data_IF_299414396974
#
_entry.id   IF_299414396974
#
_cell.length_a   1.000
_cell.length_b   1.000
_cell.length_c   1.000
_cell.angle_alpha   90.00
_cell.angle_beta   90.00
_cell.angle_gamma   90.00
#
_symmetry.space_group_name_H-M   'P 1'
#
loop_
_entity.id
_entity.type
_entity.pdbx_description
1 polymer ?
#
# COMPACT_ATOMS: atom_id res chain seq x y z
N UNK A 1 -21.72 74.93 54.79
CA UNK A 1 -22.11 73.13 55.43
C UNK A 1 -21.47 72.15 54.52
N UNK A 2 -19.95 71.57 55.67
CA UNK A 2 -19.85 70.13 54.95
C UNK A 2 -19.21 69.74 53.94
N UNK A 3 -17.90 69.70 53.50
CA UNK A 3 -16.86 69.09 54.14
C UNK A 3 -16.21 67.70 54.03
N UNK A 4 -15.91 67.27 53.19
CA UNK A 4 -15.44 65.62 52.86
C UNK A 4 -14.11 65.01 52.41
N UNK A 5 -12.99 65.49 52.91
CA UNK A 5 -11.49 64.85 52.50
C UNK A 5 -11.85 63.21 51.89
N UNK A 6 -11.24 63.76 50.47
CA UNK A 6 -10.99 62.44 50.17
C UNK A 6 -9.38 62.19 50.63
N UNK A 7 -9.05 60.83 51.16
CA UNK A 7 -7.97 60.66 51.47
C UNK A 7 -7.16 59.51 50.35
N UNK A 8 -6.32 59.94 49.67
CA UNK A 8 -5.28 59.09 48.48
C UNK A 8 -4.63 57.86 49.78
N UNK A 9 -4.76 56.83 48.94
CA UNK A 9 -4.22 55.95 49.75
C UNK A 9 -3.52 55.26 48.46
N UNK A 10 -1.94 55.62 49.21
CA UNK A 10 -0.52 55.12 47.89
C UNK A 10 -0.71 53.68 48.43
N UNK A 11 -1.33 52.64 47.56
CA UNK A 11 -0.75 51.38 47.73
C UNK A 11 0.83 51.22 46.80
N UNK A 12 2.02 50.98 47.47
CA UNK A 12 3.23 50.32 47.59
C UNK A 12 3.12 49.17 46.89
N UNK A 13 3.36 48.89 45.19
CA UNK A 13 3.89 47.83 44.60
C UNK A 13 5.18 47.50 45.23
N UNK A 14 4.70 46.29 45.74
CA UNK A 14 6.15 45.07 46.55
C UNK A 14 6.83 44.45 44.87
N UNK A 15 8.14 45.06 44.59
CA UNK A 15 8.67 44.13 43.19
C UNK A 15 9.03 42.70 43.77
N UNK A 16 8.29 41.62 43.54
CA UNK A 16 8.78 40.46 43.93
C UNK A 16 8.93 39.44 42.87
N UNK A 17 10.13 39.42 42.29
CA UNK A 17 10.77 38.13 41.18
C UNK A 17 9.93 37.07 41.00
N UNK A 18 9.24 36.70 39.93
CA UNK A 18 8.62 35.65 39.72
C UNK A 18 9.57 35.12 38.85
N UNK A 19 10.23 33.99 39.47
CA UNK A 19 11.04 33.02 38.65
C UNK A 19 10.32 32.38 37.67
N UNK A 20 11.19 31.70 36.68
CA UNK A 20 10.39 31.06 35.74
C UNK A 20 10.23 29.44 36.42
N UNK A 21 8.40 29.13 36.26
CA UNK A 21 8.49 27.50 36.28
C UNK A 21 8.91 27.08 35.19
N UNK A 22 9.86 26.55 35.63
CA UNK A 22 10.41 25.35 34.64
C UNK A 22 8.89 23.74 34.60
N UNK A 23 8.00 24.05 34.48
CA UNK A 23 7.08 22.60 34.11
C UNK A 23 7.45 21.47 33.35
N UNK A 24 8.55 20.76 33.77
CA UNK A 24 8.68 19.87 33.48
C UNK A 24 7.74 18.72 33.27
N UNK A 25 7.55 18.18 32.20
CA UNK A 25 5.93 17.16 32.02
C UNK A 25 6.81 15.97 32.29
N UNK A 26 6.26 15.45 32.75
CA UNK A 26 6.56 13.95 33.13
C UNK A 26 6.85 12.83 31.83
N UNK A 27 7.97 12.53 31.56
CA UNK A 27 8.30 11.21 30.21
C UNK A 27 7.07 10.43 29.61
N UNK A 28 6.24 10.48 30.45
CA UNK A 28 4.70 9.45 29.65
C UNK A 28 3.88 10.64 28.73
N UNK A 29 3.89 11.64 28.77
CA UNK A 29 3.34 12.44 28.10
C UNK A 29 4.04 12.80 26.49
N UNK A 30 5.31 12.78 26.40
CA UNK A 30 5.97 12.57 25.21
C UNK A 30 5.67 11.34 24.35
N UNK A 31 5.59 9.83 25.22
CA UNK A 31 5.26 9.09 24.69
C UNK A 31 3.78 9.10 24.13
N UNK A 32 2.93 9.98 24.96
CA UNK A 32 1.37 9.73 23.88
C UNK A 32 1.23 10.97 22.85
N UNK A 33 2.17 11.90 22.60
CA UNK A 33 1.89 12.99 21.87
C UNK A 33 2.55 12.06 20.86
N UNK A 34 3.84 11.68 20.76
CA UNK A 34 4.60 10.51 20.04
C UNK A 34 3.35 9.30 19.05
N UNK A 35 2.45 8.59 19.81
CA UNK A 35 1.86 7.51 19.51
C UNK A 35 0.67 8.19 18.53
N UNK A 36 -0.05 9.64 19.02
CA UNK A 36 -0.77 10.54 18.14
C UNK A 36 -0.87 10.80 17.20
N UNK A 37 0.55 11.35 16.96
CA UNK A 37 1.30 11.66 15.77
C UNK A 37 1.43 10.52 14.82
N UNK A 38 1.96 9.66 15.19
CA UNK A 38 2.26 7.91 14.33
C UNK A 38 0.67 8.06 13.57
N UNK A 39 -0.51 7.88 14.71
CA UNK A 39 -1.45 7.33 14.42
C UNK A 39 -2.17 8.17 13.19
N UNK A 40 -1.91 9.30 13.31
CA UNK A 40 -2.60 10.52 12.63
C UNK A 40 -1.99 10.40 11.23
N UNK A 41 -0.74 10.54 11.16
CA UNK A 41 -0.23 10.58 9.73
C UNK A 41 0.01 9.23 9.17
N UNK A 42 -0.57 8.04 9.95
CA UNK A 42 -0.78 6.91 8.88
C UNK A 42 -2.20 6.96 8.58
N UNK A 43 -3.25 7.28 9.61
CA UNK A 43 -4.55 7.61 8.53
C UNK A 43 -4.44 8.41 7.16
N UNK A 44 -3.61 9.37 7.21
CA UNK A 44 -3.42 10.22 6.38
C UNK A 44 -2.91 9.62 5.18
N UNK A 45 -2.04 8.73 5.04
CA UNK A 45 -1.14 7.89 3.87
C UNK A 45 -2.61 6.87 3.48
N UNK A 46 -2.70 5.99 4.02
CA UNK A 46 -4.19 5.40 4.02
C UNK A 46 -5.53 6.32 2.87
N UNK A 47 -5.89 7.11 3.53
CA UNK A 47 -6.37 8.16 2.67
C UNK A 47 -5.94 8.97 1.56
N UNK A 48 -5.11 9.76 1.35
CA UNK A 48 -4.26 9.54 0.12
C UNK A 48 -4.33 8.68 -0.95
N UNK A 49 -3.45 7.91 -0.60
CA UNK A 49 -3.51 7.02 -1.81
C UNK A 49 -4.58 5.76 -2.47
N UNK A 50 -6.01 6.15 -1.46
CA UNK A 50 -7.13 5.67 -1.83
C UNK A 50 -7.65 6.88 -2.80
N UNK A 51 -7.64 8.07 -2.02
CA UNK A 51 -8.01 8.78 -3.10
C UNK A 51 -7.83 8.98 -4.67
N UNK A 52 -6.21 8.80 -4.57
CA UNK A 52 -5.30 8.73 -5.65
C UNK A 52 -5.68 7.84 -6.76
N UNK A 53 -5.69 6.37 -6.34
CA UNK A 53 -6.36 5.38 -7.16
C UNK A 53 -7.76 5.88 -7.27
N UNK A 54 -8.72 6.17 -6.64
CA UNK A 54 -10.24 6.92 -6.95
C UNK A 54 -10.23 7.79 -8.05
N UNK A 55 -9.39 8.62 -8.00
CA UNK A 55 -9.60 9.70 -8.98
C UNK A 55 -8.79 9.45 -10.43
N UNK A 56 -7.54 8.73 -10.34
CA UNK A 56 -6.75 8.52 -11.51
C UNK A 56 -7.59 7.57 -12.34
N UNK A 57 -8.09 6.03 -11.30
CA UNK A 57 -8.60 4.80 -12.15
C UNK A 57 -10.07 4.97 -12.57
N UNK A 58 -10.28 6.22 -11.89
CA UNK A 58 -12.20 6.55 -12.44
C UNK A 58 -12.21 7.21 -13.78
N UNK A 59 -10.81 7.57 -14.67
CA UNK A 59 -10.48 7.95 -15.68
C UNK A 59 -10.63 6.89 -16.79
N UNK A 60 -10.55 5.41 -16.02
CA UNK A 60 -10.02 4.64 -17.16
C UNK A 60 -11.39 3.77 -18.15
N UNK A 61 -11.78 3.30 -19.02
CA UNK A 61 -12.88 3.28 -19.70
C UNK A 61 -12.81 1.49 -19.27
N UNK A 62 -14.18 1.09 -19.74
CA UNK A 62 -13.50 -0.56 -19.04
C UNK A 62 -12.58 -1.52 -19.98
N UNK A 63 -12.84 -1.13 -21.67
CA UNK A 63 -12.08 -1.56 -22.35
C UNK A 63 -10.56 -0.94 -22.28
N UNK A 64 -9.97 -0.14 -21.16
CA UNK A 64 -8.62 -0.21 -20.96
C UNK A 64 -8.00 -0.43 -19.65
N UNK A 65 -9.27 -1.71 -19.45
CA UNK A 65 -8.78 -2.24 -18.04
C UNK A 65 -8.16 -3.41 -18.07
N UNK A 66 -6.84 -3.99 -17.86
CA UNK A 66 -6.21 -5.26 -17.78
C UNK A 66 -6.85 -5.92 -16.88
N UNK A 67 -6.62 -7.49 -17.64
CA UNK A 67 -7.06 -8.54 -17.51
C UNK A 67 -5.86 -9.01 -16.83
N UNK A 68 -5.80 -9.58 -15.28
CA UNK A 68 -4.96 -10.02 -14.91
C UNK A 68 -5.32 -11.91 -14.37
N UNK A 69 -4.27 -12.86 -14.68
CA UNK A 69 -3.96 -13.61 -13.93
C UNK A 69 -3.00 -13.65 -13.02
N UNK A 70 -4.03 -14.07 -11.68
CA UNK A 70 -3.13 -14.16 -10.49
C UNK A 70 -2.76 -15.22 -9.73
N UNK A 71 -1.74 -15.62 -9.62
CA UNK A 71 -1.31 -16.72 -8.91
C UNK A 71 -0.56 -16.87 -7.62
N UNK A 72 -0.82 -17.63 -6.70
CA UNK A 72 -0.70 -17.65 -5.34
C UNK A 72 -0.11 -19.04 -4.61
N UNK A 73 0.59 -19.47 -3.84
CA UNK A 73 0.70 -20.66 -3.41
C UNK A 73 1.46 -21.47 -4.74
N UNK A 74 1.05 -22.53 -5.23
CA UNK A 74 1.84 -23.32 -5.85
C UNK A 74 1.46 -22.71 -7.80
N UNK A 75 1.92 -23.64 -8.51
CA UNK A 75 1.80 -22.93 -9.77
C UNK A 75 0.60 -23.70 -10.16
N UNK A 76 -0.57 -23.03 -10.72
CA UNK A 76 -1.80 -22.76 -11.26
C UNK A 76 -2.59 -22.61 -10.12
N UNK A 77 -2.62 -22.18 -9.17
CA UNK A 77 -3.99 -21.57 -8.31
C UNK A 77 -3.81 -20.39 -8.35
N UNK A 78 -4.89 -20.07 -8.90
CA UNK A 78 -5.53 -19.02 -9.22
C UNK A 78 -6.60 -18.23 -8.05
N UNK A 79 -7.23 -17.13 -7.86
CA UNK A 79 -8.11 -16.31 -7.08
C UNK A 79 -9.06 -16.11 -7.78
N UNK A 80 -10.63 -16.98 -7.53
CA UNK A 80 -11.86 -16.15 -7.86
C UNK A 80 -12.53 -15.15 -6.99
N UNK A 81 -13.68 -14.51 -7.71
CA UNK A 81 -14.53 -13.59 -7.36
C UNK A 81 -14.46 -13.42 -5.85
N UNK A 82 -14.45 -14.26 -4.74
CA UNK A 82 -15.00 -14.17 -3.59
C UNK A 82 -13.25 -14.17 -2.64
N UNK A 83 -12.27 -13.90 -3.20
CA UNK A 83 -10.90 -13.63 -2.68
C UNK A 83 -11.22 -12.56 -2.09
N UNK A 84 -9.84 -11.70 -1.75
CA UNK A 84 -9.88 -10.66 -0.93
C UNK A 84 -8.80 -10.14 -2.06
N UNK A 85 -8.13 -10.83 -2.64
CA UNK A 85 -7.05 -10.34 -3.80
C UNK A 85 -8.08 -9.60 -5.40
N UNK A 86 -9.04 -10.86 -5.08
CA UNK A 86 -10.10 -10.11 -6.33
C UNK A 86 -10.14 -8.57 -6.33
N UNK A 87 -10.80 -8.39 -4.71
CA UNK A 87 -11.23 -6.93 -4.07
C UNK A 87 -9.66 -5.96 -4.14
N UNK A 88 -7.94 -6.10 -4.34
CA UNK A 88 -7.36 -5.66 -4.47
C UNK A 88 -7.11 -5.28 -6.22
N UNK A 89 -7.18 -6.37 -7.14
CA UNK A 89 -6.93 -6.28 -7.99
C UNK A 89 -8.23 -5.04 -8.80
N UNK A 90 -9.45 -5.23 -8.46
CA UNK A 90 -10.45 -4.07 -8.45
C UNK A 90 -9.84 -2.65 -7.98
N UNK A 91 -8.97 -2.59 -7.12
CA UNK A 91 -8.87 -1.60 -6.62
C UNK A 91 -7.31 -0.66 -7.16
N UNK A 92 -6.77 -1.32 -8.02
CA UNK A 92 -5.49 -1.44 -8.88
C UNK A 92 -6.12 -0.76 -10.25
N UNK A 93 -7.23 -1.19 -10.57
CA UNK A 93 -8.30 -0.65 -11.57
C UNK A 93 -7.93 -1.92 -12.41
N UNK A 94 -7.95 -3.26 -12.11
CA UNK A 94 -7.62 -4.55 -13.16
C UNK A 94 -8.81 -5.74 -12.99
N UNK A 95 -8.67 -6.11 -13.80
CA UNK A 95 -9.82 -7.41 -13.99
C UNK A 95 -9.34 -8.89 -13.88
N UNK A 96 -10.04 -9.67 -12.57
CA UNK A 96 -9.32 -10.52 -12.50
C UNK A 96 -9.90 -11.74 -13.56
N UNK A 97 -8.85 -12.79 -14.07
CA UNK A 97 -8.87 -13.53 -15.16
C UNK A 97 -10.27 -14.08 -14.69
N UNK A 98 -10.26 -14.48 -13.57
CA UNK A 98 -11.15 -15.86 -13.40
C UNK A 98 -12.03 -15.15 -12.26
N UNK A 99 -12.50 -13.82 -12.72
CA UNK A 99 -13.76 -13.28 -11.91
C UNK A 99 -15.48 -13.51 -12.57
N UNK A 100 -15.26 -15.09 -13.15
CA UNK A 100 -16.88 -15.71 -13.19
C UNK A 100 -16.39 -16.67 -12.62
N UNK A 101 -15.31 -16.77 -11.61
CA UNK A 101 -15.87 -18.28 -10.88
C UNK A 101 -15.71 -17.85 -9.44
N UNK A 102 -17.09 -18.38 -8.45
CA UNK A 102 -17.33 -17.59 -7.24
C UNK A 102 -16.40 -18.72 -6.37
N UNK A 103 -15.24 -19.31 -6.59
CA UNK A 103 -14.93 -20.00 -5.47
C UNK A 103 -13.74 -19.22 -5.24
N UNK A 104 -13.08 -19.41 -3.78
CA UNK A 104 -12.31 -18.38 -3.05
C UNK A 104 -10.75 -18.47 -3.73
N UNK A 105 -10.42 -19.95 -4.06
CA UNK A 105 -9.08 -20.07 -4.88
C UNK A 105 -9.84 -21.60 -5.63
N UNK A 106 -8.61 -21.67 -6.72
CA UNK A 106 -9.05 -22.77 -7.60
C UNK A 106 -7.59 -22.95 -8.35
N UNK A 107 -7.39 -24.14 -9.04
CA UNK A 107 -6.58 -24.85 -9.73
C UNK A 107 -7.03 -24.56 -10.78
N UNK A 108 -6.22 -23.90 -11.88
CA UNK A 108 -6.35 -23.96 -13.67
C UNK A 108 -5.56 -24.64 -14.13
N UNK A 109 -5.54 -24.93 -15.38
CA UNK A 109 -3.64 -25.40 -16.32
C UNK A 109 -3.64 -24.46 -17.43
N UNK A 110 -2.50 -24.56 -17.82
CA UNK A 110 -1.71 -23.68 -18.70
C UNK A 110 -2.36 -23.22 -19.82
N UNK A 111 -3.46 -24.25 -20.71
CA UNK A 111 -4.50 -24.52 -21.82
C UNK A 111 -5.78 -23.45 -20.92
N UNK A 112 -6.14 -23.42 -19.80
CA UNK A 112 -6.97 -22.31 -19.13
C UNK A 112 -6.58 -20.98 -19.53
N UNK A 113 -5.31 -20.56 -18.88
CA UNK A 113 -4.86 -19.36 -18.56
C UNK A 113 -4.65 -18.84 -20.41
N UNK A 114 -4.28 -19.51 -20.94
CA UNK A 114 -3.84 -19.64 -22.41
C UNK A 114 -5.24 -18.85 -23.21
N UNK A 115 -6.35 -19.56 -22.80
CA UNK A 115 -7.47 -19.22 -23.53
C UNK A 115 -8.15 -17.36 -22.98
N UNK A 116 -7.72 -17.61 -21.26
CA UNK A 116 -7.93 -16.27 -21.17
C UNK A 116 -7.37 -15.13 -21.88
N UNK A 117 -5.71 -15.29 -22.12
CA UNK A 117 -5.23 -14.45 -22.49
C UNK A 117 -4.83 -13.51 -21.91
N UNK A 118 -4.49 -13.40 -20.44
CA UNK A 118 -4.33 -12.24 -19.90
C UNK A 118 -3.28 -11.19 -20.41
N UNK A 119 -3.68 -9.72 -19.35
CA UNK A 119 -2.76 -8.71 -20.17
C UNK A 119 -1.46 -8.37 -19.23
N UNK A 120 -1.59 -9.37 -17.70
CA UNK A 120 -0.66 -9.09 -16.92
C UNK A 120 -0.85 -10.54 -16.10
N UNK A 121 0.63 -10.86 -15.13
CA UNK A 121 0.48 -12.27 -14.70
C UNK A 121 0.66 -11.37 -12.98
N UNK A 122 0.10 -11.72 -12.10
CA UNK A 122 0.76 -11.43 -10.57
C UNK A 122 1.45 -12.47 -10.05
N UNK A 123 2.37 -12.55 -9.83
CA UNK A 123 2.38 -13.96 -8.98
C UNK A 123 2.80 -13.38 -7.32
N UNK A 124 2.44 -14.12 -6.65
CA UNK A 124 2.72 -13.59 -5.02
C UNK A 124 3.46 -14.86 -4.36
N UNK A 125 4.92 -14.59 -4.11
CA UNK A 125 5.97 -15.54 -3.50
C UNK A 125 6.08 -15.20 -1.49
N UNK A 126 6.33 -16.13 -1.23
CA UNK A 126 6.77 -15.85 0.17
C UNK A 126 7.72 -14.65 0.45
N UNK A 127 7.47 -14.43 1.44
CA UNK A 127 8.70 -12.98 2.45
C UNK A 127 10.21 -13.38 1.97
N UNK A 128 10.40 -14.64 2.14
CA UNK A 128 11.85 -15.30 1.95
C UNK A 128 12.68 -14.81 0.30
N UNK A 129 11.61 -14.31 -0.18
CA UNK A 129 12.12 -14.15 -1.73
C UNK A 129 11.85 -12.49 -2.03
N UNK A 130 10.83 -12.43 -1.11
CA UNK A 130 10.32 -10.86 -1.47
C UNK A 130 9.88 -10.44 0.02
N UNK A 131 9.92 -9.70 1.15
CA UNK A 131 9.58 -8.91 2.03
C UNK A 131 10.46 -8.40 2.95
N UNK A 132 10.19 -7.77 3.97
CA UNK A 132 10.78 -6.85 5.34
C UNK A 132 12.47 -7.71 5.60
N UNK A 133 13.60 -6.86 5.47
CA UNK A 133 14.41 -7.18 5.52
C UNK A 133 15.24 -8.26 4.39
N UNK A 134 14.58 -8.31 3.32
CA UNK A 134 14.96 -9.00 2.03
C UNK A 134 15.60 -7.72 1.17
N UNK A 135 16.85 -7.51 0.69
CA UNK A 135 17.23 -6.87 -0.72
C UNK A 135 17.74 -7.26 -1.96
N UNK A 136 18.25 -9.09 -1.59
CA UNK A 136 18.29 -9.39 -2.80
C UNK A 136 17.37 -9.60 -3.46
N UNK A 137 17.21 -9.37 -4.67
CA UNK A 137 16.45 -9.58 -5.83
C UNK A 137 16.71 -10.85 -6.69
N UNK A 138 17.56 -11.89 -6.47
CA UNK A 138 18.25 -13.05 -7.46
C UNK A 138 17.23 -13.75 -7.52
N UNK A 139 16.47 -14.20 -6.70
CA UNK A 139 15.43 -15.27 -6.21
C UNK A 139 13.96 -14.74 -6.97
N UNK A 140 13.79 -13.55 -6.91
CA UNK A 140 12.38 -12.64 -7.67
C UNK A 140 12.78 -13.00 -9.13
N UNK A 141 14.18 -12.64 -9.36
CA UNK A 141 14.48 -12.42 -10.52
C UNK A 141 14.38 -14.02 -11.18
N UNK A 142 14.97 -15.14 -10.99
CA UNK A 142 14.50 -16.47 -11.29
C UNK A 142 13.10 -16.54 -11.32
N UNK A 143 12.52 -16.65 -10.72
CA UNK A 143 11.17 -16.81 -10.54
C UNK A 143 10.12 -15.95 -11.32
N UNK A 144 10.65 -15.12 -11.93
CA UNK A 144 9.88 -14.28 -13.12
C UNK A 144 10.30 -14.78 -14.67
N UNK A 145 11.63 -14.82 -14.29
CA UNK A 145 12.27 -15.52 -15.38
C UNK A 145 11.82 -16.71 -16.05
N UNK A 146 11.23 -17.66 -15.07
CA UNK A 146 10.19 -19.17 -15.17
C UNK A 146 9.14 -18.67 -15.50
N UNK A 147 8.63 -17.81 -15.01
CA UNK A 147 7.12 -17.58 -15.96
C UNK A 147 7.28 -16.93 -16.88
N UNK A 148 8.15 -16.03 -17.48
CA UNK A 148 8.22 -15.52 -18.63
C UNK A 148 8.56 -16.24 -19.85
N UNK A 149 9.27 -17.72 -19.70
CA UNK A 149 10.35 -18.75 -20.54
C UNK A 149 8.68 -19.77 -19.83
N UNK A 150 7.77 -19.68 -19.70
CA UNK A 150 6.74 -20.95 -19.10
C UNK A 150 6.25 -20.95 -20.70
N UNK A 151 6.54 -22.30 -21.44
CA UNK A 151 6.50 -22.33 -22.95
C UNK A 151 4.87 -22.11 -23.15
N UNK A 152 3.52 -22.39 -22.53
CA UNK A 152 2.54 -22.55 -23.02
C UNK A 152 2.06 -21.52 -22.42
N UNK A 153 2.27 -20.29 -21.70
CA UNK A 153 1.90 -19.06 -21.48
C UNK A 153 2.87 -17.87 -22.42
N UNK A 154 3.81 -18.71 -23.51
CA UNK A 154 4.02 -18.10 -24.61
C UNK A 154 3.31 -16.66 -25.09
N UNK A 155 2.53 -17.18 -25.75
CA UNK A 155 1.29 -16.36 -26.79
C UNK A 155 0.73 -15.27 -26.04
N UNK A 156 0.54 -15.41 -24.84
CA UNK A 156 -0.50 -14.28 -24.28
C UNK A 156 0.10 -12.94 -24.19
N UNK A 157 -0.96 -11.99 -23.63
CA UNK A 157 -0.63 -10.40 -23.73
C UNK A 157 0.60 -10.48 -23.02
N UNK A 158 -0.01 -10.47 -21.37
CA UNK A 158 1.24 -10.74 -20.46
C UNK A 158 2.73 -10.91 -20.62
N UNK A 159 3.07 -12.16 -21.30
CA UNK A 159 4.45 -12.76 -21.64
C UNK A 159 4.79 -11.78 -23.00
N UNK A 160 4.15 -11.35 -23.93
CA UNK A 160 4.79 -10.85 -25.37
C UNK A 160 5.15 -9.10 -24.54
N UNK A 161 4.60 -8.75 -23.23
CA UNK A 161 4.42 -7.28 -22.78
C UNK A 161 5.65 -7.51 -21.49
N UNK A 162 5.83 -8.14 -21.18
CA UNK A 162 6.60 -8.15 -19.93
C UNK A 162 5.79 -8.12 -19.14
N UNK A 163 4.91 -8.31 -18.45
CA UNK A 163 3.88 -7.67 -18.06
C UNK A 163 3.74 -8.69 -16.62
N UNK A 164 4.83 -9.28 -15.90
CA UNK A 164 4.87 -10.54 -15.05
C UNK A 164 5.57 -9.59 -13.54
N UNK A 165 4.62 -9.36 -12.64
CA UNK A 165 4.71 -8.60 -11.24
C UNK A 165 4.70 -9.45 -10.02
N UNK A 166 5.68 -9.59 -9.31
CA UNK A 166 6.04 -10.52 -8.27
C UNK A 166 5.81 -9.87 -6.90
N UNK A 167 4.37 -10.20 -5.88
CA UNK A 167 4.15 -9.51 -4.57
C UNK A 167 4.60 -10.24 -3.24
N UNK A 168 5.58 -9.54 -2.32
CA UNK A 168 5.35 -10.34 -1.22
C UNK A 168 3.77 -10.87 -0.72
N UNK A 169 3.83 -11.61 0.07
CA UNK A 169 2.63 -12.23 0.79
C UNK A 169 2.13 -11.71 2.05
N UNK A 170 3.41 -10.59 2.22
CA UNK A 170 3.16 -10.09 4.06
C UNK A 170 2.09 -8.37 3.11
N UNK A 171 2.55 -8.38 1.76
CA UNK A 171 1.39 -7.30 1.13
C UNK A 171 -0.24 -7.71 1.29
N UNK A 172 -0.48 -9.05 1.57
CA UNK A 172 -1.76 -9.49 2.03
C UNK A 172 -2.50 -9.40 3.06
N UNK A 173 -2.12 -9.05 4.23
CA UNK A 173 -2.02 -9.45 5.38
C UNK A 173 -3.01 -8.74 6.21
N UNK A 174 -3.04 -6.94 5.75
CA UNK A 174 -3.30 -6.13 6.15
C UNK A 174 -4.21 -4.95 5.00
N UNK A 175 -5.26 -4.34 5.30
CA UNK A 175 -5.86 -3.58 4.39
C UNK A 175 -4.94 -2.25 3.79
N UNK A 176 -3.91 -1.82 4.85
CA UNK A 176 -2.97 -0.99 4.71
C UNK A 176 -1.75 -1.72 3.47
N UNK A 177 -1.68 -2.76 3.81
CA UNK A 177 -0.24 -3.41 3.14
C UNK A 177 -1.22 -3.88 1.61
N UNK A 178 -2.23 -3.92 1.74
CA UNK A 178 -3.01 -4.38 0.40
C UNK A 178 -3.04 -3.13 -0.47
N UNK A 179 -3.47 -1.91 0.20
CA UNK A 179 -3.55 -1.01 -0.78
C UNK A 179 -2.07 -0.78 -1.13
N UNK A 180 -0.60 -0.57 -1.09
CA UNK A 180 0.81 -0.75 -1.07
C UNK A 180 0.64 -1.47 -2.18
N UNK A 181 -0.06 -2.44 -2.12
CA UNK A 181 0.49 -3.61 -3.61
C UNK A 181 -0.73 -2.76 -4.28
N UNK A 182 -1.84 -2.24 -4.18
CA UNK A 182 -2.99 -2.46 -5.29
C UNK A 182 -2.25 -0.84 -6.01
N UNK A 183 -1.52 0.36 -4.78
CA UNK A 183 -0.88 1.29 -5.59
C UNK A 183 0.51 1.02 -6.45
N UNK A 184 1.06 0.10 -5.94
CA UNK A 184 2.53 -0.64 -7.04
C UNK A 184 1.87 -0.89 -8.52
N UNK A 185 0.76 -2.06 -8.34
CA UNK A 185 -0.12 -2.89 -9.62
C UNK A 185 -0.67 -1.90 -10.04
N UNK A 186 -1.28 -0.43 -10.28
CA UNK A 186 -1.66 0.59 -10.75
C UNK A 186 -0.44 0.98 -11.36
N UNK A 187 0.82 1.59 -10.73
CA UNK A 187 1.38 2.34 -11.10
C UNK A 187 2.62 1.21 -12.32
N UNK A 188 2.66 0.32 -12.02
CA UNK A 188 2.74 -0.61 -13.12
C UNK A 188 2.38 -0.68 -14.43
N UNK A 189 1.31 -1.17 -14.30
CA UNK A 189 0.30 -1.30 -15.48
C UNK A 189 -0.40 -0.21 -16.37
N UNK A 190 -0.40 1.07 -15.47
CA UNK A 190 -1.03 2.32 -16.05
C UNK A 190 -0.51 3.45 -16.07
N UNK A 191 1.43 3.40 -16.08
CA UNK A 191 2.49 4.70 -16.18
C UNK A 191 2.20 5.87 -16.47
N UNK A 192 1.13 5.80 -17.59
CA UNK A 192 0.17 7.14 -18.10
C UNK A 192 -0.60 7.67 -17.15
N UNK A 193 -0.87 7.16 -16.29
CA UNK A 193 -1.49 8.01 -15.21
C UNK A 193 -0.92 7.88 -13.62
N UNK A 194 0.25 7.25 -13.55
CA UNK A 194 0.90 7.32 -12.24
C UNK A 194 2.28 7.54 -12.25
N UNK A 195 2.83 7.99 -13.50
CA UNK A 195 4.40 8.66 -13.79
C UNK A 195 4.81 9.20 -13.11
N UNK A 196 4.10 9.82 -11.96
CA UNK A 196 4.40 10.85 -10.72
C UNK A 196 4.56 9.68 -9.55
N UNK A 197 3.93 8.74 -9.46
CA UNK A 197 3.67 8.27 -8.50
C UNK A 197 5.13 7.31 -7.96
N UNK A 198 5.74 7.72 -6.56
CA UNK A 198 6.70 6.39 -6.09
C UNK A 198 6.23 5.63 -5.43
N UNK A 199 5.97 4.17 -6.19
CA UNK A 199 4.95 3.28 -5.86
C UNK A 199 6.26 2.62 -4.64
N UNK A 200 7.74 2.91 -4.13
CA UNK A 200 8.79 2.75 -3.37
C UNK A 200 8.25 3.14 -1.84
N UNK A 201 8.20 4.50 -2.43
CA UNK A 201 7.71 5.35 -1.13
C UNK A 201 6.37 5.40 -0.44
N UNK A 202 5.22 5.43 -1.40
CA UNK A 202 4.34 4.75 -1.51
C UNK A 202 4.07 3.50 -0.10
N UNK A 203 4.78 2.53 -0.85
CA UNK A 203 4.27 1.36 -0.17
C UNK A 203 5.56 0.99 1.43
N UNK A 204 6.21 1.73 1.15
CA UNK A 204 7.05 2.27 2.68
C UNK A 204 6.32 2.92 3.66
N UNK A 205 5.65 3.61 3.13
CA UNK A 205 4.68 4.80 4.07
C UNK A 205 3.45 3.78 4.75
N UNK A 206 3.27 3.24 3.59
CA UNK A 206 1.51 1.97 4.14
C UNK A 206 2.08 1.16 5.02
N UNK A 207 3.27 0.37 4.64
CA UNK A 207 3.78 -0.63 5.08
C UNK A 207 3.93 -0.65 7.06
N UNK A 208 4.94 0.83 7.07
CA UNK A 208 4.95 1.87 8.19
C UNK A 208 3.82 2.04 9.39
N UNK A 209 2.85 2.29 8.31
CA UNK A 209 1.30 2.40 9.24
C UNK A 209 0.94 1.16 9.60
N UNK A 210 0.92 -0.17 9.00
CA UNK A 210 0.54 -1.06 9.17
C UNK A 210 1.56 -1.84 10.40
N UNK A 211 2.31 -1.30 11.13
CA UNK A 211 3.05 -1.44 11.73
C UNK A 211 4.15 -2.57 11.33
N UNK A 212 4.36 -2.67 10.59
CA UNK A 212 5.32 -3.93 9.87
C UNK A 212 6.54 -3.59 9.36
N UNK A 213 7.75 -4.02 9.59
CA UNK A 213 9.19 -3.52 9.03
C UNK A 213 9.65 -3.06 7.70
N UNK A 214 9.14 -1.82 6.94
CA UNK A 214 9.06 -1.25 5.91
C UNK A 214 10.38 -1.08 4.84
N UNK A 215 11.68 -1.77 5.89
CA UNK A 215 12.79 -2.01 5.06
C UNK A 215 13.29 -3.62 4.74
N UNK A 216 13.10 -3.20 3.07
CA UNK A 216 13.23 -4.48 2.00
C UNK A 216 12.50 -4.54 0.86
N UNK A 217 12.45 -5.32 0.09
CA UNK A 217 11.87 -5.69 -0.92
C UNK A 217 10.36 -6.24 -1.05
N UNK A 218 9.70 -5.52 -1.74
CA UNK A 218 8.14 -5.98 -1.34
C UNK A 218 7.19 -6.56 -2.83
N UNK A 219 8.21 -5.93 -3.78
CA UNK A 219 7.44 -6.12 -5.07
C UNK A 219 9.10 -6.03 -5.74
N UNK A 220 8.47 -6.93 -7.23
CA UNK A 220 9.44 -7.10 -8.16
C UNK A 220 9.08 -7.09 -9.62
N UNK A 221 9.35 -6.25 -10.73
CA UNK A 221 8.51 -6.18 -12.22
C UNK A 221 8.60 -7.06 -13.04
#
# INVERSE_FOLDING_TARGET
>A
LSGGEARQTTTQFDDEASLPVTMTLPDDDAERIGTANNAQTAETATQYYTALLSSRLGKLFECQRLSVYWETGGNHVTIGKTSKEHALLLSAGAYNAASRRAEDMLTVDDGWIERKNPDAIVKVVPDSVLGGGVFLTESAQSIRHALLTRKALGGTGAIRKERVYLLSESLLQTPATRLAAAVYLASSMYPDLFGDVDATEAARQLIDEAGLPSAGTFFYP
#
